data_IF_680574146446
#
_entry.id   IF_680574146446
#
_cell.length_a   1.000
_cell.length_b   1.000
_cell.length_c   1.000
_cell.angle_alpha   90.00
_cell.angle_beta   90.00
_cell.angle_gamma   90.00
#
_symmetry.space_group_name_H-M   'P 1'
#
loop_
_entity.id
_entity.type
_entity.pdbx_description
1 polymer ?
#
# COMPACT_ATOMS: atom_id res chain seq x y z
N UNK A 1 -16.60 -4.23 -8.73
CA UNK A 1 -17.47 -3.78 -7.61
C UNK A 1 -18.37 -2.28 -7.83
N UNK A 2 -19.25 -2.47 -6.68
CA UNK A 2 -19.97 -1.17 -6.49
C UNK A 2 -19.33 -0.08 -6.59
N UNK A 3 -19.82 1.15 -6.96
CA UNK A 3 -19.55 2.48 -6.32
C UNK A 3 -19.24 2.51 -4.79
N UNK A 4 -20.26 2.32 -4.86
CA UNK A 4 -20.72 2.16 -3.12
C UNK A 4 -19.79 1.26 -2.06
N UNK A 5 -19.04 0.63 -2.85
CA UNK A 5 -17.74 -0.41 -1.86
C UNK A 5 -16.82 0.08 -1.79
N UNK A 6 -16.75 1.26 -3.02
CA UNK A 6 -15.41 2.05 -3.28
C UNK A 6 -15.14 3.42 -2.27
N UNK A 7 -13.91 3.43 -1.77
CA UNK A 7 -13.48 4.67 -0.92
C UNK A 7 -12.37 5.25 -0.86
N UNK A 8 -11.82 4.98 -2.00
CA UNK A 8 -11.00 5.92 -2.83
C UNK A 8 -12.10 6.93 -3.81
N UNK A 9 -12.44 7.99 -3.91
CA UNK A 9 -13.63 8.33 -4.69
C UNK A 9 -12.77 8.51 -6.00
N UNK A 10 -11.63 8.69 -6.63
CA UNK A 10 -11.26 9.11 -8.29
C UNK A 10 -11.15 7.49 -8.50
N UNK A 11 -11.32 6.73 -7.62
CA UNK A 11 -11.00 5.58 -8.41
C UNK A 11 -12.20 5.01 -9.58
N UNK A 12 -11.55 4.90 -11.25
CA UNK A 12 -12.49 4.59 -12.05
C UNK A 12 -13.55 3.48 -12.21
N UNK A 13 -12.75 2.30 -11.90
CA UNK A 13 -13.75 1.14 -12.05
C UNK A 13 -12.57 0.33 -11.38
N UNK A 14 -13.42 -0.72 -10.53
CA UNK A 14 -12.56 -1.90 -10.01
C UNK A 14 -12.97 -3.20 -10.45
N UNK A 15 -12.47 -3.90 -11.21
CA UNK A 15 -12.05 -5.31 -11.71
C UNK A 15 -12.22 -6.12 -11.01
N UNK A 16 -12.65 -7.23 -10.30
CA UNK A 16 -12.77 -8.09 -9.37
C UNK A 16 -12.53 -9.69 -10.24
N UNK A 17 -12.43 -9.55 -11.51
CA UNK A 17 -12.68 -10.76 -12.44
C UNK A 17 -11.11 -10.86 -12.86
N UNK A 18 -10.67 -9.75 -13.38
CA UNK A 18 -9.13 -8.91 -13.32
C UNK A 18 -8.26 -8.73 -12.18
N UNK A 19 -8.60 -8.78 -11.23
CA UNK A 19 -7.58 -8.01 -10.21
C UNK A 19 -6.90 -6.98 -10.02
N UNK A 20 -7.74 -6.46 -10.46
CA UNK A 20 -7.25 -4.65 -10.95
C UNK A 20 -8.14 -3.29 -10.55
N UNK A 21 -7.26 -2.26 -10.02
CA UNK A 21 -8.75 -0.81 -9.83
C UNK A 21 -7.20 0.09 -10.95
N UNK A 22 -8.53 0.52 -11.68
CA UNK A 22 -8.52 1.59 -12.47
C UNK A 22 -8.32 3.02 -11.71
N UNK A 23 -7.26 3.89 -12.17
CA UNK A 23 -7.00 5.19 -11.34
C UNK A 23 -7.21 6.29 -12.62
N UNK A 24 -7.06 7.65 -12.75
CA UNK A 24 -6.53 8.59 -13.25
C UNK A 24 -5.15 8.46 -13.27
N UNK A 25 -4.38 8.76 -14.64
CA UNK A 25 -2.95 8.41 -14.33
C UNK A 25 -2.58 10.18 -15.07
N UNK A 26 -1.95 10.81 -14.10
CA UNK A 26 -1.09 12.46 -14.39
C UNK A 26 -0.04 12.06 -14.89
N UNK A 27 0.06 13.21 -15.92
CA UNK A 27 1.54 13.48 -16.15
C UNK A 27 2.47 14.57 -15.72
N UNK A 28 3.50 13.90 -15.04
CA UNK A 28 4.93 15.14 -14.59
C UNK A 28 5.99 14.86 -15.52
N UNK A 29 6.69 15.70 -15.17
CA UNK A 29 8.44 16.02 -15.49
C UNK A 29 9.31 15.71 -14.66
N UNK A 30 10.29 15.33 -15.02
CA UNK A 30 11.99 15.27 -14.35
C UNK A 30 12.73 15.44 -14.89
N UNK A 31 13.07 16.38 -15.24
CA UNK A 31 14.16 17.18 -16.30
C UNK A 31 13.96 16.95 -17.34
N UNK A 32 12.47 17.54 -17.80
CA UNK A 32 12.25 16.87 -18.71
C UNK A 32 12.75 15.75 -19.91
N UNK A 33 11.89 14.64 -18.80
CA UNK A 33 11.54 13.02 -19.04
C UNK A 33 9.89 13.02 -18.35
N UNK A 34 9.09 12.93 -19.13
CA UNK A 34 7.82 12.59 -19.09
C UNK A 34 7.77 11.21 -17.55
N UNK A 35 7.08 11.94 -16.54
CA UNK A 35 6.55 10.69 -15.86
C UNK A 35 5.34 10.57 -15.49
N UNK A 36 4.77 9.27 -15.39
CA UNK A 36 3.19 9.33 -15.12
C UNK A 36 3.07 8.73 -13.56
N UNK A 37 1.84 9.09 -12.77
CA UNK A 37 1.61 8.96 -11.39
C UNK A 37 0.14 9.09 -11.27
N UNK A 38 -0.30 8.35 -9.93
CA UNK A 38 -1.64 8.60 -9.60
C UNK A 38 -1.32 9.32 -8.23
N UNK A 39 -2.40 9.61 -7.84
CA UNK A 39 -3.14 10.37 -6.49
C UNK A 39 -3.88 8.96 -5.79
N UNK A 40 -3.78 8.98 -4.21
CA UNK A 40 -4.45 8.63 -3.48
C UNK A 40 -4.91 8.64 -2.25
N UNK A 41 -4.20 9.54 -1.55
CA UNK A 41 -3.83 10.32 -0.54
C UNK A 41 -3.75 11.71 -0.48
N UNK A 42 -4.34 12.35 0.36
CA UNK A 42 -4.03 14.12 1.04
C UNK A 42 -3.88 13.86 2.29
N UNK A 43 -2.95 14.82 2.64
CA UNK A 43 -2.75 15.38 4.39
C UNK A 43 -4.01 16.04 4.75
N UNK A 44 -4.60 16.86 4.02
CA UNK A 44 -5.42 17.95 4.27
C UNK A 44 -6.68 17.57 3.55
N UNK A 45 -8.07 17.63 4.32
CA UNK A 45 -9.42 17.05 4.33
C UNK A 45 -10.12 17.68 2.14
N UNK A 46 -9.67 19.08 2.73
CA UNK A 46 -10.28 19.96 1.71
C UNK A 46 -9.86 19.37 0.32
N UNK A 47 -8.51 19.17 0.34
CA UNK A 47 -7.78 18.99 -0.89
C UNK A 47 -8.21 17.37 -1.08
N UNK A 48 -8.45 16.74 -0.25
CA UNK A 48 -8.73 15.16 -0.83
C UNK A 48 -9.92 15.26 -0.99
N UNK A 49 -10.90 15.97 -0.59
CA UNK A 49 -12.12 16.41 -1.19
C UNK A 49 -12.49 16.54 -2.88
N UNK A 50 -11.56 17.47 -2.95
CA UNK A 50 -11.61 18.37 -4.34
C UNK A 50 -10.71 17.56 -5.08
N UNK A 51 -9.79 16.77 -4.45
CA UNK A 51 -9.23 15.46 -5.62
C UNK A 51 -9.92 14.21 -5.86
N UNK A 52 -11.00 14.06 -5.06
CA UNK A 52 -11.29 12.85 -4.55
C UNK A 52 -10.52 11.56 -4.26
N UNK A 53 -9.47 12.13 -3.45
CA UNK A 53 -8.56 11.07 -2.88
C UNK A 53 -9.22 10.58 -1.46
N UNK A 54 -8.22 9.81 -0.85
CA UNK A 54 -8.70 9.30 0.89
C UNK A 54 -7.95 10.55 1.59
N UNK A 55 -8.81 10.75 2.82
CA UNK A 55 -7.92 12.11 3.67
C UNK A 55 -7.17 11.38 4.57
N UNK A 56 -5.82 11.48 4.63
CA UNK A 56 -4.82 10.40 5.38
C UNK A 56 -4.08 11.83 6.23
N UNK A 57 -4.49 12.20 6.90
CA UNK A 57 -3.46 13.29 8.18
C UNK A 57 -2.33 13.42 8.19
N UNK A 58 -2.07 11.54 9.22
CA UNK A 58 -0.74 11.07 9.47
C UNK A 58 0.62 11.72 8.70
N UNK A 59 0.10 11.63 6.73
CA UNK A 59 0.77 12.27 6.33
C UNK A 59 1.22 13.38 6.12
N UNK A 60 0.88 14.69 6.90
CA UNK A 60 1.67 15.70 7.15
C UNK A 60 2.49 15.38 8.21
N UNK A 61 3.05 14.08 8.51
CA UNK A 61 4.23 14.14 9.87
C UNK A 61 5.21 13.47 8.74
N UNK A 62 4.86 13.20 7.64
CA UNK A 62 5.86 11.69 6.60
C UNK A 62 7.23 12.50 6.75
N UNK A 63 7.37 13.95 6.67
CA UNK A 63 8.26 14.25 6.98
C UNK A 63 9.37 14.49 8.31
N UNK A 64 8.71 14.06 9.31
CA UNK A 64 9.39 14.04 10.76
C UNK A 64 9.90 13.51 10.79
N UNK A 65 11.38 13.40 11.31
CA UNK A 65 12.58 12.82 11.20
C UNK A 65 13.19 11.82 10.10
N UNK A 66 12.68 12.43 8.78
CA UNK A 66 13.22 12.59 7.24
C UNK A 66 12.49 12.95 6.07
N UNK A 67 13.33 14.28 5.82
CA UNK A 67 13.26 14.92 5.06
C UNK A 67 13.29 14.96 3.60
N UNK A 68 13.68 13.69 3.35
CA UNK A 68 14.05 12.91 1.80
C UNK A 68 12.89 11.91 2.10
N UNK A 69 11.99 11.73 3.00
CA UNK A 69 10.96 10.74 2.51
C UNK A 69 9.73 11.88 1.85
N UNK A 70 9.25 13.12 2.06
CA UNK A 70 8.65 13.88 1.42
C UNK A 70 9.53 14.94 0.44
N UNK A 71 8.68 14.26 -1.07
CA UNK A 71 9.90 15.77 -2.08
C UNK A 71 8.98 16.75 -2.22
N UNK A 72 9.88 17.49 -2.27
CA UNK A 72 8.99 19.18 -2.24
C UNK A 72 9.55 18.98 -4.16
N UNK A 73 8.20 19.63 -4.59
CA UNK A 73 8.05 19.36 -5.81
C UNK A 73 7.54 21.20 -6.30
N UNK A 74 7.98 21.35 -7.72
CA UNK A 74 7.33 22.81 -7.95
C UNK A 74 6.43 22.16 -9.37
N UNK A 75 5.41 23.52 -9.65
CA UNK A 75 4.71 23.38 -10.63
C UNK A 75 4.57 24.51 -11.92
N UNK A 76 4.20 23.98 -12.82
CA UNK A 76 3.90 24.85 -14.02
C UNK A 76 2.45 24.35 -14.93
N UNK A 77 1.72 25.61 -15.09
CA UNK A 77 0.40 25.70 -15.46
C UNK A 77 -0.59 25.91 -14.62
N UNK A 78 -2.35 25.81 -14.69
CA UNK A 78 -2.83 26.29 -13.99
C UNK A 78 -2.86 26.11 -12.23
N UNK A 79 -2.97 26.71 -11.36
CA UNK A 79 -2.81 27.00 -10.26
C UNK A 79 -4.13 27.25 -9.50
N UNK A 80 -5.02 26.93 -10.43
CA UNK A 80 -6.93 26.22 -10.08
C UNK A 80 -6.33 25.25 -10.01
N UNK A 81 -6.30 24.67 -10.33
CA UNK A 81 -6.44 22.51 -11.15
C UNK A 81 -5.20 22.11 -10.83
N UNK A 82 -4.02 22.35 -9.95
CA UNK A 82 -3.13 21.82 -9.70
C UNK A 82 -2.49 20.03 -10.20
N UNK A 83 -3.51 19.29 -10.38
CA UNK A 83 -3.34 17.79 -10.46
C UNK A 83 -3.78 17.36 -11.97
N UNK A 84 -4.64 18.70 -12.62
CA UNK A 84 -5.74 18.44 -13.30
C UNK A 84 -5.40 19.50 -15.07
N UNK A 85 -4.43 20.13 -14.81
CA UNK A 85 -4.18 21.11 -15.73
C UNK A 85 -2.49 21.64 -15.59
N UNK A 86 -1.96 21.65 -14.45
CA UNK A 86 -0.54 22.35 -13.84
C UNK A 86 0.39 20.66 -14.01
N UNK A 87 1.67 20.90 -14.84
CA UNK A 87 2.43 19.77 -14.99
C UNK A 87 3.80 20.06 -13.58
N UNK A 88 3.30 18.61 -12.84
CA UNK A 88 4.06 18.43 -11.59
C UNK A 88 5.52 18.38 -11.78
N UNK A 89 6.79 18.94 -11.56
CA UNK A 89 7.64 18.51 -11.77
C UNK A 89 8.52 17.75 -10.36
N UNK A 90 9.18 16.82 -10.91
CA UNK A 90 9.67 15.69 -9.95
C UNK A 90 11.36 15.99 -9.17
N UNK A 91 11.76 15.93 -8.21
CA UNK A 91 12.66 16.11 -7.62
C UNK A 91 13.50 14.76 -7.75
N UNK A 92 12.57 13.38 -7.75
CA UNK A 92 13.33 12.42 -8.29
C UNK A 92 12.39 11.58 -9.24
N UNK A 93 12.43 10.18 -9.66
CA UNK A 93 12.34 9.26 -9.90
C UNK A 93 12.59 8.06 -10.00
N UNK A 94 11.56 6.77 -9.79
CA UNK A 94 12.01 5.49 -9.71
C UNK A 94 12.80 4.87 -10.97
N UNK A 95 13.56 4.06 -11.00
CA UNK A 95 14.15 3.31 -12.14
C UNK A 95 13.45 1.73 -12.23
N UNK A 96 12.73 1.61 -13.36
CA UNK A 96 12.34 0.59 -13.75
C UNK A 96 12.66 -0.87 -14.47
N UNK A 97 14.05 -0.20 -14.77
CA UNK A 97 15.00 -0.98 -15.66
C UNK A 97 15.39 -2.53 -14.99
N UNK A 98 15.51 -2.42 -13.60
CA UNK A 98 15.79 -3.45 -12.60
C UNK A 98 14.72 -5.05 -13.15
N UNK A 99 14.54 -6.04 -13.48
CA UNK A 99 14.39 -6.88 -13.65
C UNK A 99 14.10 -7.53 -12.17
N UNK A 100 12.28 -7.64 -11.89
CA UNK A 100 12.08 -8.45 -10.49
C UNK A 100 12.36 -9.93 -10.42
N UNK A 101 13.04 -10.17 -9.37
CA UNK A 101 13.04 -11.59 -9.29
C UNK A 101 12.80 -12.16 -7.60
N UNK A 102 11.48 -13.24 -7.56
CA UNK A 102 11.53 -13.92 -6.54
C UNK A 102 11.62 -15.67 -6.66
N UNK A 103 12.50 -15.84 -5.73
CA UNK A 103 12.44 -17.67 -5.92
C UNK A 103 12.18 -17.82 -4.62
N UNK A 104 11.01 -18.76 -4.77
CA UNK A 104 11.00 -19.56 -3.36
C UNK A 104 11.98 -20.16 -2.34
N UNK A 105 11.80 -20.00 -0.74
CA UNK A 105 12.99 -20.79 -0.30
C UNK A 105 11.71 -22.53 0.49
N UNK A 106 12.79 -23.26 0.93
CA UNK A 106 12.46 -24.47 1.27
C UNK A 106 10.95 -24.43 1.65
N UNK A 107 10.42 -23.68 2.74
CA UNK A 107 8.85 -23.33 2.66
C UNK A 107 7.74 -21.92 2.51
N UNK A 108 8.53 -21.42 1.28
CA UNK A 108 8.14 -20.69 0.30
C UNK A 108 9.08 -19.17 1.49
N UNK A 109 8.75 -19.21 2.30
CA UNK A 109 9.50 -18.02 3.30
C UNK A 109 10.15 -17.90 3.86
N UNK A 110 11.21 -17.78 4.14
CA UNK A 110 12.10 -16.58 3.49
C UNK A 110 12.13 -17.13 2.54
N UNK A 111 11.96 -16.15 1.15
CA UNK A 111 12.60 -16.41 -0.49
C UNK A 111 14.03 -16.75 -0.07
N UNK A 112 14.52 -17.67 -1.07
CA UNK A 112 15.87 -18.04 -1.38
C UNK A 112 16.57 -16.65 -2.42
N UNK A 113 15.80 -16.42 -2.89
CA UNK A 113 16.49 -14.81 -3.23
C UNK A 113 15.00 -13.84 -3.80
N UNK A 114 15.74 -12.53 -3.10
CA UNK A 114 14.71 -11.50 -3.80
C UNK A 114 15.13 -10.39 -4.30
N UNK A 115 14.81 -9.87 -5.43
CA UNK A 115 15.22 -8.42 -6.32
C UNK A 115 14.22 -7.52 -6.48
N UNK A 116 13.98 -5.94 -6.25
CA UNK A 116 13.21 -5.23 -6.55
C UNK A 116 13.73 -5.33 -8.19
N UNK A 117 12.12 -5.25 -8.65
CA UNK A 117 12.30 -4.90 -10.46
C UNK A 117 12.19 -2.97 -10.45
N UNK A 118 11.89 -2.75 -8.94
CA UNK A 118 11.56 -0.93 -8.98
C UNK A 118 13.00 -0.08 -8.07
N UNK A 119 13.78 0.48 -8.41
CA UNK A 119 14.31 1.40 -7.23
C UNK A 119 14.04 2.82 -6.86
N UNK A 120 14.02 3.68 -6.23
CA UNK A 120 13.70 4.53 -6.25
C UNK A 120 15.04 5.66 -6.49
N UNK A 121 14.86 6.19 -7.04
CA UNK A 121 16.21 7.42 -7.37
C UNK A 121 16.46 8.30 -6.75
N UNK A 122 17.57 9.20 -6.72
CA UNK A 122 17.56 9.93 -5.76
C UNK A 122 17.14 10.97 -5.75
N UNK A 123 16.30 11.61 -4.47
CA UNK A 123 15.61 12.58 -4.22
C UNK A 123 14.17 11.88 -4.15
N UNK A 124 13.82 10.74 -4.68
CA UNK A 124 12.26 10.20 -5.73
C UNK A 124 11.90 9.68 -3.72
N UNK A 125 10.66 10.29 -3.68
CA UNK A 125 9.60 9.99 -2.57
C UNK A 125 8.24 9.49 -3.51
N UNK A 126 7.36 8.98 -3.08
CA UNK A 126 6.05 8.61 -3.21
C UNK A 126 4.99 9.90 -2.62
N UNK A 127 5.47 10.36 -1.75
CA UNK A 127 4.86 11.76 -0.60
C UNK A 127 5.54 13.04 -1.34
N UNK A 128 4.56 13.47 -2.27
CA UNK A 128 4.97 15.17 -2.82
C UNK A 128 4.60 16.05 -1.56
N UNK A 129 5.26 17.50 -1.55
CA UNK A 129 4.71 18.54 -1.46
C UNK A 129 5.26 19.76 -2.10
N UNK A 130 3.79 20.24 -2.80
CA UNK A 130 4.11 21.71 -3.51
C UNK A 130 4.49 22.50 -2.65
N UNK A 131 5.85 22.84 -3.20
CA UNK A 131 6.63 24.28 -2.90
C UNK A 131 5.51 25.23 -2.47
N UNK A 132 5.40 25.73 -1.17
CA UNK A 132 5.05 26.84 -0.77
C UNK A 132 3.54 26.28 -0.32
N UNK A 133 3.02 24.66 -0.20
CA UNK A 133 1.84 24.07 0.72
C UNK A 133 2.70 23.41 2.01
N UNK A 134 1.86 23.41 3.00
CA UNK A 134 1.96 22.60 3.95
C UNK A 134 1.72 20.81 3.61
N UNK A 135 0.68 20.47 2.52
CA UNK A 135 -0.37 19.85 2.27
C UNK A 135 0.95 18.63 1.56
N UNK A 136 0.81 17.26 2.20
CA UNK A 136 1.77 16.24 1.96
C UNK A 136 0.26 15.52 0.96
N UNK A 137 0.88 15.09 -0.27
CA UNK A 137 0.04 13.83 -1.06
C UNK A 137 0.99 12.89 -1.24
N UNK A 138 0.03 11.72 -1.83
CA UNK A 138 0.63 10.25 -2.07
C UNK A 138 0.50 10.41 -3.33
N UNK A 139 1.25 10.77 -4.17
CA UNK A 139 1.60 10.65 -5.63
C UNK A 139 2.80 9.62 -6.38
N UNK A 140 2.74 8.11 -6.08
CA UNK A 140 3.81 7.00 -6.34
C UNK A 140 3.36 7.55 -8.17
N UNK A 141 5.17 7.18 -8.57
CA UNK A 141 5.28 7.44 -9.73
C UNK A 141 4.89 5.49 -10.57
N UNK A 142 4.34 5.25 -11.34
CA UNK A 142 4.07 4.09 -11.89
C UNK A 142 4.54 3.70 -13.66
N UNK A 143 4.54 4.93 -14.16
CA UNK A 143 5.46 4.68 -15.15
C UNK A 143 6.66 5.95 -15.62
N UNK A 144 7.47 5.85 -16.35
CA UNK A 144 8.74 6.86 -17.19
C UNK A 144 8.85 6.53 -18.82
N UNK A 145 9.02 7.84 -18.88
CA UNK A 145 9.02 7.85 -20.87
C UNK A 145 7.63 8.41 -21.36
N UNK A 146 7.51 8.37 -22.55
CA UNK A 146 6.65 8.68 -23.74
C UNK A 146 5.53 7.28 -24.28
N UNK A 147 6.54 6.32 -24.00
CA UNK A 147 6.22 5.14 -24.25
C UNK A 147 6.66 4.55 -25.47
N UNK A 148 5.94 3.01 -25.89
CA UNK A 148 5.37 2.08 -25.12
C UNK A 148 5.79 1.99 -24.22
N UNK A 149 4.43 1.59 -23.39
CA UNK A 149 4.85 0.84 -21.69
C UNK A 149 4.58 -0.58 -21.51
N UNK A 150 6.07 -1.13 -21.31
CA UNK A 150 5.84 -2.34 -21.09
C UNK A 150 5.65 -3.09 -19.63
N UNK A 151 3.85 -3.78 -19.81
CA UNK A 151 3.01 -4.23 -18.36
C UNK A 151 3.74 -5.25 -18.74
N UNK A 152 4.21 -6.26 -19.37
CA UNK A 152 4.47 -7.28 -19.37
C UNK A 152 5.81 -7.83 -18.47
N UNK A 153 6.72 -7.07 -18.34
CA UNK A 153 8.17 -7.24 -17.86
C UNK A 153 8.56 -5.96 -17.18
N UNK A 154 7.66 -4.71 -17.13
CA UNK A 154 7.83 -3.97 -16.09
C UNK A 154 9.19 -3.19 -17.02
N UNK A 155 9.54 -2.86 -17.97
CA UNK A 155 11.14 -2.45 -17.96
C UNK A 155 10.96 -0.97 -17.90
N UNK A 156 9.29 -0.23 -18.19
CA UNK A 156 9.04 1.09 -17.65
C UNK A 156 8.12 1.79 -17.02
N UNK A 157 7.41 0.80 -16.35
CA UNK A 157 6.70 0.84 -15.29
C UNK A 157 6.47 0.21 -14.30
N UNK A 158 5.83 0.58 -13.24
CA UNK A 158 5.66 -0.48 -11.89
C UNK A 158 5.22 -1.97 -11.92
N UNK A 159 5.88 -2.81 -11.36
CA UNK A 159 5.25 -3.79 -11.06
C UNK A 159 4.05 -4.45 -11.08
N UNK A 160 3.18 -3.55 -10.71
CA UNK A 160 1.48 -3.76 -10.43
C UNK A 160 0.86 -3.21 -11.58
N UNK A 161 1.67 -2.71 -12.27
CA UNK A 161 0.65 -1.62 -13.56
C UNK A 161 0.11 -3.08 -14.80
N UNK A 162 -1.18 -3.28 -15.29
CA UNK A 162 -1.54 -4.44 -15.81
C UNK A 162 -1.89 -3.80 -17.31
N UNK A 163 -2.29 -2.33 -16.97
CA UNK A 163 -2.22 -1.59 -18.53
C UNK A 163 -2.16 -0.08 -18.39
N UNK A 164 -1.79 0.51 -19.32
CA UNK A 164 -1.98 2.21 -19.05
C UNK A 164 -2.58 2.78 -20.43
N UNK A 165 -3.73 3.52 -20.34
CA UNK A 165 -4.79 3.35 -21.18
C UNK A 165 -4.58 5.04 -21.50
N UNK A 166 -3.92 5.56 -22.43
CA UNK A 166 -3.46 7.34 -22.95
C UNK A 166 -4.85 8.16 -23.27
N UNK A 167 -4.71 9.16 -22.72
CA UNK A 167 -5.66 10.39 -23.16
C UNK A 167 -5.86 10.14 -24.42
N UNK A 168 -7.15 10.60 -24.97
CA UNK A 168 -7.77 10.26 -26.12
C UNK A 168 -7.01 11.34 -27.18
N UNK A 169 -6.41 11.35 -28.33
CA UNK A 169 -5.54 12.17 -28.89
C UNK A 169 -6.09 13.67 -29.40
N UNK A 170 -7.94 13.39 -29.46
CA UNK A 170 -8.21 14.96 -29.92
C UNK A 170 -8.87 15.76 -28.88
N UNK A 171 -8.65 15.49 -27.94
CA UNK A 171 -9.03 16.59 -26.35
C UNK A 171 -8.72 17.58 -25.92
N UNK A 172 -8.32 17.81 -27.31
CA UNK A 172 -7.84 19.63 -26.59
C UNK A 172 -6.31 20.01 -26.11
N UNK A 173 -6.47 21.55 -25.60
CA UNK A 173 -5.51 21.76 -24.35
C UNK A 173 -5.11 21.41 -22.97
N UNK A 174 -6.38 21.16 -22.70
CA UNK A 174 -6.44 20.22 -21.12
C UNK A 174 -6.08 18.98 -21.14
N UNK A 175 -5.09 18.83 -21.53
CA UNK A 175 -4.61 17.51 -21.77
C UNK A 175 -4.28 16.50 -20.47
N UNK A 176 -4.72 15.26 -20.62
CA UNK A 176 -4.95 14.12 -20.02
C UNK A 176 -6.05 14.09 -19.41
N UNK A 177 -7.75 14.06 -19.10
CA UNK A 177 -8.78 14.46 -18.65
C UNK A 177 -9.32 12.62 -19.13
N UNK A 178 -8.26 11.74 -19.28
CA UNK A 178 -9.27 10.28 -19.66
C UNK A 178 -7.61 9.80 -19.36
N UNK A 179 -6.31 10.18 -18.94
CA UNK A 179 -5.19 8.95 -19.10
C UNK A 179 -5.82 8.31 -17.62
N UNK A 180 -5.41 6.62 -17.82
CA UNK A 180 -5.74 5.68 -16.90
C UNK A 180 -4.96 5.11 -16.76
N UNK A 181 -4.79 4.16 -15.40
CA UNK A 181 -3.94 2.71 -15.60
C UNK A 181 -4.41 1.75 -14.99
N UNK A 182 -4.59 0.58 -15.50
CA UNK A 182 -4.70 0.00 -14.26
C UNK A 182 -4.00 -1.11 -13.65
N UNK A 183 -3.99 -1.10 -12.02
CA UNK A 183 -3.27 -1.36 -11.10
C UNK A 183 -3.75 -2.49 -10.50
N UNK A 184 -2.64 -3.62 -10.24
CA UNK A 184 -3.02 -4.86 -9.71
C UNK A 184 -3.33 -4.61 -8.04
N UNK A 185 -4.26 -4.84 -7.77
CA UNK A 185 -4.47 -4.75 -6.13
C UNK A 185 -4.66 -6.19 -5.37
N UNK A 186 -4.78 -5.97 -4.20
CA UNK A 186 -4.25 -7.03 -2.67
C UNK A 186 -5.54 -7.24 -2.28
N UNK A 187 -5.74 -8.31 -1.65
CA UNK A 187 -6.90 -8.42 -0.76
C UNK A 187 -6.41 -8.40 0.53
N UNK A 188 -7.34 -8.08 1.28
CA UNK A 188 -6.90 -8.23 2.86
C UNK A 188 -7.81 -7.87 3.53
N UNK A 189 -7.47 -7.88 4.84
CA UNK A 189 -8.76 -7.67 6.00
C UNK A 189 -8.19 -6.26 6.44
N UNK A 190 -9.21 -5.91 7.34
CA UNK A 190 -9.62 -4.69 8.47
C UNK A 190 -10.60 -5.17 9.21
N UNK A 191 -10.04 -4.52 10.59
CA UNK A 191 -11.31 -4.86 11.63
C UNK A 191 -12.37 -6.13 11.50
N UNK A 192 -11.86 -7.16 10.54
CA UNK A 192 -12.36 -8.37 10.48
C UNK A 192 -13.50 -8.64 8.88
N UNK A 193 -13.18 -7.63 8.38
CA UNK A 193 -13.82 -7.13 7.06
C UNK A 193 -12.66 -7.26 6.16
N UNK A 194 -13.23 -8.15 4.96
CA UNK A 194 -12.51 -8.04 3.95
C UNK A 194 -12.29 -6.76 3.18
N UNK A 195 -11.23 -6.49 2.37
CA UNK A 195 -10.79 -5.30 1.93
C UNK A 195 -9.91 -5.00 0.89
N UNK A 196 -9.80 -4.11 -0.29
CA UNK A 196 -9.18 -4.65 -1.08
C UNK A 196 -8.09 -2.79 -1.62
N UNK A 197 -6.65 -3.44 -1.50
CA UNK A 197 -5.89 -1.97 -1.38
C UNK A 197 -4.81 -2.18 -2.46
N UNK A 198 -4.13 -1.06 -2.86
CA UNK A 198 -2.86 -1.18 -3.59
C UNK A 198 -1.32 -1.03 -2.78
N UNK A 199 0.04 -1.68 -3.17
CA UNK A 199 0.90 -1.31 -2.51
C UNK A 199 2.11 -1.07 -3.98
N UNK A 200 2.34 0.43 -3.30
CA UNK A 200 3.31 1.39 -4.44
C UNK A 200 4.61 1.21 -4.42
N UNK A 201 5.16 1.17 -2.77
CA UNK A 201 6.54 2.15 -2.29
C UNK A 201 6.72 0.99 -1.10
N UNK A 202 8.12 -0.06 -0.86
CA UNK A 202 8.38 0.21 0.28
C UNK A 202 9.45 0.50 0.92
N UNK A 203 9.98 0.04 1.60
CA UNK A 203 11.40 0.72 2.34
C UNK A 203 12.36 -0.43 2.77
N UNK A 204 11.80 -1.43 2.60
CA UNK A 204 12.61 -3.25 2.75
C UNK A 204 12.59 -3.63 1.06
N UNK A 205 13.47 -4.59 0.81
CA UNK A 205 13.78 -4.89 -0.46
C UNK A 205 13.27 -6.29 -0.83
N UNK A 206 12.92 -6.72 0.34
CA UNK A 206 12.15 -8.30 0.53
C UNK A 206 10.71 -7.95 0.02
N UNK A 207 10.57 -6.81 1.25
CA UNK A 207 8.99 -6.51 1.02
C UNK A 207 8.36 -6.06 -0.03
N UNK A 208 9.96 -4.69 -0.68
CA UNK A 208 9.26 -4.20 -1.77
C UNK A 208 8.85 -5.34 -3.05
N UNK A 209 9.89 -6.63 -3.06
CA UNK A 209 9.77 -7.85 -4.15
C UNK A 209 8.00 -8.72 -3.72
N UNK A 210 8.00 -8.44 -2.64
CA UNK A 210 6.40 -9.78 -2.29
C UNK A 210 5.51 -8.72 -2.25
N UNK A 211 5.51 -6.98 -2.46
CA UNK A 211 4.46 -6.34 -2.85
C UNK A 211 4.50 -5.51 -3.94
N UNK A 212 5.42 -6.55 -4.94
CA UNK A 212 5.55 -6.09 -6.21
C UNK A 212 5.61 -4.49 -5.89
N UNK A 213 6.58 -3.63 -5.29
CA UNK A 213 6.76 -2.08 -5.10
C UNK A 213 7.91 -1.41 -5.22
N UNK A 214 7.74 -0.42 -5.37
CA UNK A 214 9.16 0.32 -5.52
C UNK A 214 10.17 0.42 -4.53
N UNK A 215 11.36 -0.11 -4.49
CA UNK A 215 11.92 0.09 -3.17
C UNK A 215 12.83 1.07 -3.18
N UNK A 216 12.26 2.05 -2.39
CA UNK A 216 12.75 3.36 -1.28
C UNK A 216 13.16 3.17 0.02
N UNK A 217 14.21 2.93 -0.03
CA UNK A 217 15.30 2.98 1.29
C UNK A 217 15.04 3.88 2.01
N UNK A 218 14.79 5.27 1.62
CA UNK A 218 14.71 6.24 2.61
C UNK A 218 13.27 6.31 3.71
N UNK A 219 12.22 5.65 2.94
CA UNK A 219 11.14 5.54 4.29
C UNK A 219 10.98 5.09 5.12
N UNK A 220 12.15 4.33 5.20
CA UNK A 220 12.87 3.75 6.55
C UNK A 220 12.97 4.65 7.23
N UNK A 221 13.19 5.75 7.04
CA UNK A 221 13.83 7.11 8.27
C UNK A 221 12.75 8.08 9.27
N UNK A 222 11.42 7.64 8.65
CA UNK A 222 10.24 8.47 8.93
C UNK A 222 10.47 8.05 10.51
N UNK A 223 10.15 9.11 10.92
CA UNK A 223 10.18 8.96 12.68
C UNK A 223 8.73 8.08 13.23
N UNK A 224 9.57 7.58 14.17
CA UNK A 224 8.26 6.27 15.37
C UNK A 224 8.13 5.31 14.84
N UNK A 225 8.85 4.31 15.25
CA UNK A 225 8.99 3.25 14.63
C UNK A 225 8.70 2.17 15.95
N UNK A 226 7.69 1.85 15.58
CA UNK A 226 6.51 0.97 16.60
C UNK A 226 5.49 1.91 16.95
N UNK A 227 5.44 3.16 16.59
CA UNK A 227 4.90 3.86 17.52
C UNK A 227 3.69 5.10 16.53
N UNK A 228 2.93 4.14 15.41
CA UNK A 228 2.02 4.33 15.13
C UNK A 228 0.74 5.56 15.93
N UNK A 229 0.47 5.21 16.85
CA UNK A 229 -0.30 6.00 17.61
C UNK A 229 0.57 7.44 18.40
N UNK A 230 1.91 7.80 18.18
CA UNK A 230 2.39 8.44 18.64
C UNK A 230 1.86 9.68 18.26
N UNK A 231 1.86 10.96 18.69
CA UNK A 231 1.42 12.69 17.84
C UNK A 231 3.01 12.91 17.31
N UNK A 232 2.64 12.89 16.06
CA UNK A 232 3.49 13.26 15.05
C UNK A 232 4.00 12.24 14.15
N UNK A 233 3.52 10.73 14.36
CA UNK A 233 3.65 9.59 13.41
C UNK A 233 2.76 9.86 12.25
N UNK A 234 3.50 9.65 11.24
CA UNK A 234 2.80 9.19 9.66
C UNK A 234 2.61 7.77 9.63
N UNK A 235 3.14 7.07 10.95
CA UNK A 235 2.80 5.12 10.51
C UNK A 235 1.36 4.87 10.53
N UNK A 236 0.89 3.77 9.89
CA UNK A 236 -0.10 2.73 10.63
C UNK A 236 0.24 1.51 10.37
N UNK A 237 -0.40 0.58 11.23
CA UNK A 237 0.11 -0.52 11.43
C UNK A 237 -0.20 -2.29 10.02
N UNK A 238 0.28 -2.38 9.78
CA UNK A 238 0.18 -3.99 9.00
C UNK A 238 0.28 -5.44 9.55
N UNK A 239 -0.18 -6.12 9.63
CA UNK A 239 0.63 -7.43 9.92
C UNK A 239 0.23 -8.97 9.21
N UNK A 240 1.63 -8.70 8.54
CA UNK A 240 1.88 -9.53 7.47
C UNK A 240 1.95 -11.75 8.65
N UNK A 241 1.78 -12.07 7.99
CA UNK A 241 2.23 -13.46 8.61
C UNK A 241 3.16 -14.00 8.00
N UNK A 242 4.75 -14.49 8.67
CA UNK A 242 5.57 -15.20 7.39
C UNK A 242 5.41 -16.55 7.14
N UNK A 243 4.77 -17.10 8.20
CA UNK A 243 4.10 -18.67 7.75
C UNK A 243 2.55 -18.74 8.13
N UNK A 244 2.05 -20.11 7.75
CA UNK A 244 0.27 -20.38 7.96
C UNK A 244 0.23 -21.53 7.42
N UNK A 245 -1.07 -21.46 7.19
CA UNK A 245 -1.66 -22.84 6.17
C UNK A 245 -1.68 -22.19 4.89
N UNK A 246 -1.19 -23.01 4.63
CA UNK A 246 -0.97 -23.06 2.39
C UNK A 246 -1.90 -24.10 1.58
N UNK A 247 -1.59 -23.66 0.67
CA UNK A 247 -3.02 -24.08 -0.49
C UNK A 247 -4.46 -23.63 -0.92
N UNK A 248 -4.38 -23.52 -2.39
CA UNK A 248 -5.27 -22.54 -3.23
C UNK A 248 -6.54 -23.04 -2.78
N UNK A 249 -6.95 -24.17 -2.12
CA UNK A 249 -8.70 -24.64 -1.87
C UNK A 249 -8.53 -24.56 0.27
N UNK A 250 -7.43 -24.34 0.88
CA UNK A 250 -7.68 -23.82 2.24
C UNK A 250 -7.90 -22.74 2.54
N UNK A 251 -9.53 -22.55 3.06
CA UNK A 251 -9.96 -21.60 3.62
C UNK A 251 -9.08 -20.81 4.73
N UNK A 252 -8.64 -21.45 5.27
CA UNK A 252 -7.67 -20.30 6.18
C UNK A 252 -6.23 -20.50 5.77
N UNK A 253 -5.76 -20.85 4.51
CA UNK A 253 -4.70 -20.17 3.88
C UNK A 253 -3.75 -18.76 4.12
N UNK A 254 -2.79 -18.45 4.37
CA UNK A 254 -2.86 -17.01 5.04
C UNK A 254 -1.24 -16.67 4.76
N UNK A 255 -0.62 -15.83 4.66
CA UNK A 255 0.66 -15.47 4.79
C UNK A 255 1.80 -15.37 3.90
N UNK A 256 2.95 -14.96 3.82
CA UNK A 256 4.08 -14.93 2.87
C UNK A 256 4.29 -16.08 2.48
N UNK A 257 4.57 -17.50 3.31
CA UNK A 257 4.93 -18.97 2.60
C UNK A 257 2.97 -19.13 1.62
N UNK A 258 1.85 -18.54 1.85
CA UNK A 258 1.35 -18.74 0.88
C UNK A 258 1.37 -18.07 -0.20
N UNK A 259 1.45 -16.65 -0.15
CA UNK A 259 1.73 -15.46 -1.45
C UNK A 259 2.57 -16.52 -2.42
N UNK A 260 3.65 -16.72 -1.76
CA UNK A 260 4.79 -17.72 -2.17
C UNK A 260 5.16 -18.37 -3.56
N UNK A 261 3.97 -19.63 -2.24
CA UNK A 261 3.90 -20.83 -2.58
C UNK A 261 2.78 -21.17 -3.49
N UNK A 262 1.70 -20.48 -3.17
CA UNK A 262 0.25 -20.53 -4.17
C UNK A 262 -0.10 -19.42 -4.92
N UNK A 263 0.24 -18.10 -4.48
CA UNK A 263 -0.66 -16.81 -5.45
C UNK A 263 0.27 -16.45 -6.00
N UNK A 264 1.29 -17.34 -6.85
CA UNK A 264 2.56 -17.23 -8.39
C UNK A 264 3.31 -15.70 -7.66
N UNK A 265 3.81 -15.59 -6.79
CA UNK A 265 4.37 -14.48 -6.26
C UNK A 265 5.63 -14.23 -7.25
N UNK A 266 6.24 -15.09 -7.72
CA UNK A 266 7.79 -15.58 -8.29
C UNK A 266 6.90 -14.70 -9.75
N UNK A 267 5.69 -14.87 -10.69
CA UNK A 267 5.80 -14.38 -11.71
C UNK A 267 5.14 -12.74 -11.87
N UNK A 268 5.83 -12.35 -13.29
CA UNK A 268 5.29 -10.70 -13.46
C UNK A 268 4.10 -10.00 -13.48
N UNK A 269 3.26 -9.31 -13.34
CA UNK A 269 1.81 -8.95 -13.14
C UNK A 269 1.21 -8.69 -14.51
N UNK A 270 0.79 -9.50 -15.04
CA UNK A 270 0.55 -9.11 -16.41
C UNK A 270 -1.04 -9.17 -16.94
N UNK A 271 -1.82 -9.33 -18.09
CA UNK A 271 -3.17 -9.75 -18.26
C UNK A 271 -2.90 -11.05 -18.64
N UNK A 272 -2.04 -11.14 -19.53
CA UNK A 272 -1.79 -12.71 -20.07
C UNK A 272 -1.86 -13.75 -18.74
N UNK A 273 -0.86 -13.10 -18.02
CA UNK A 273 -0.99 -13.97 -16.66
C UNK A 273 -2.22 -14.97 -16.26
N UNK A 274 -2.66 -15.85 -16.66
CA UNK A 274 -3.86 -16.28 -16.34
C UNK A 274 -4.49 -16.93 -15.26
N UNK A 275 -3.00 -17.61 -14.54
CA UNK A 275 -2.54 -18.23 -13.31
C UNK A 275 -2.53 -17.34 -12.22
N UNK A 276 -1.68 -16.41 -12.29
CA UNK A 276 -1.50 -15.31 -11.41
C UNK A 276 -2.99 -14.97 -11.45
N UNK A 277 -3.30 -14.36 -12.17
CA UNK A 277 -5.05 -13.44 -11.52
C UNK A 277 -6.02 -14.74 -11.40
N UNK A 278 -6.42 -15.84 -11.75
CA UNK A 278 -7.11 -16.79 -10.98
C UNK A 278 -6.29 -17.76 -9.59
N UNK A 279 -5.06 -17.47 -9.23
CA UNK A 279 -4.73 -17.78 -7.98
C UNK A 279 -5.16 -16.64 -7.25
N UNK A 280 -5.14 -15.34 -7.34
CA UNK A 280 -5.50 -13.79 -6.73
C UNK A 280 -6.89 -13.63 -6.85
N UNK A 281 -7.78 -13.63 -7.16
CA UNK A 281 -9.28 -14.44 -7.13
C UNK A 281 -9.36 -15.67 -6.45
N UNK A 282 -8.43 -16.23 -5.81
CA UNK A 282 -9.13 -17.60 -5.27
C UNK A 282 -8.25 -17.43 -3.76
N UNK A 283 -7.50 -16.11 -3.76
CA UNK A 283 -7.28 -16.33 -2.11
C UNK A 283 -6.03 -15.67 -1.76
N UNK A 284 -4.71 -16.40 -3.35
CA UNK A 284 -3.31 -16.49 -3.05
C UNK A 284 -2.84 -15.46 -2.75
N UNK A 285 -3.06 -14.34 -2.19
CA UNK A 285 -2.34 -13.14 -1.85
C UNK A 285 -2.03 -13.60 0.01
N UNK A 286 -1.61 -12.51 0.36
CA UNK A 286 -0.83 -12.81 1.86
C UNK A 286 -1.68 -12.62 2.71
N UNK A 287 -3.10 -12.50 1.95
CA UNK A 287 -4.11 -11.44 2.98
C UNK A 287 -3.70 -10.82 4.59
N UNK A 288 -3.08 -9.75 4.17
CA UNK A 288 -2.45 -9.20 5.29
C UNK A 288 -3.46 -7.86 6.04
N UNK A 289 -3.45 -7.77 7.01
CA UNK A 289 -4.42 -7.14 8.08
C UNK A 289 -3.83 -6.04 8.42
N UNK A 290 -4.62 -4.78 7.81
CA UNK A 290 -4.79 -3.06 8.05
C UNK A 290 -4.79 -2.66 9.42
N UNK A 291 -4.53 -2.10 10.48
CA UNK A 291 -4.75 -1.71 11.54
C UNK A 291 -6.18 -0.49 11.78
N UNK A 292 -5.95 0.27 10.66
CA UNK A 292 -7.00 1.86 10.00
C UNK A 292 -7.64 1.53 9.06
N UNK A 293 -9.02 1.49 9.01
CA UNK A 293 -9.75 2.03 7.70
C UNK A 293 -9.82 3.65 7.09
N UNK A 294 -9.62 3.65 6.05
CA UNK A 294 -9.98 5.25 5.70
C UNK A 294 -11.64 5.48 5.72
N UNK A 295 -12.04 6.12 6.88
CA UNK A 295 -13.67 6.63 7.05
C UNK A 295 -14.03 7.95 6.79
N UNK A 296 -15.03 8.57 6.42
CA UNK A 296 -15.42 9.86 6.88
C UNK A 296 -16.45 9.79 7.82
N UNK A 297 -16.55 8.44 7.84
CA UNK A 297 -18.27 8.40 9.12
C UNK A 297 -17.97 8.47 10.58
N UNK A 298 -16.46 7.84 10.85
CA UNK A 298 -15.99 8.13 12.06
C UNK A 298 -14.55 9.28 12.55
N UNK A 299 -14.81 9.66 13.40
CA UNK A 299 -13.73 10.74 13.45
C UNK A 299 -12.43 10.50 14.10
N UNK A 300 -12.27 9.62 14.64
CA UNK A 300 -11.32 9.02 15.34
C UNK A 300 -10.39 8.53 14.47
N UNK A 301 -10.95 6.98 14.08
CA UNK A 301 -10.43 6.28 12.67
C UNK A 301 -10.32 7.33 11.57
N UNK A 302 -11.06 8.26 10.89
CA UNK A 302 -10.61 8.87 9.96
C UNK A 302 -9.40 9.82 10.52
N UNK A 303 -8.90 10.54 11.53
CA UNK A 303 -7.84 10.88 12.16
C UNK A 303 -6.82 10.01 12.54
N UNK A 304 -7.29 8.96 12.63
CA UNK A 304 -5.77 7.88 12.75
C UNK A 304 -4.92 6.81 11.59
N UNK A 305 -5.82 6.98 10.10
CA UNK A 305 -5.59 6.83 8.68
C UNK A 305 -4.21 6.98 8.34
N UNK A 306 -3.31 6.01 7.41
CA UNK A 306 -2.21 6.63 7.35
C UNK A 306 -2.37 5.49 6.15
N UNK A 307 -1.91 5.60 4.87
CA UNK A 307 -1.43 4.86 3.69
C UNK A 307 0.05 4.34 3.83
N UNK A 308 1.03 4.83 5.02
CA UNK A 308 2.23 4.27 5.24
C UNK A 308 2.13 3.36 6.76
N UNK A 309 2.45 2.01 6.04
CA UNK A 309 1.90 0.90 7.19
C UNK A 309 3.51 0.28 7.35
N UNK A 310 3.68 -0.15 8.21
CA UNK A 310 4.65 -0.43 9.26
C UNK A 310 4.39 -2.43 9.12
N UNK A 311 5.06 -2.74 9.26
CA UNK A 311 4.86 -4.26 9.11
C UNK A 311 5.43 -5.00 10.55
N UNK A 312 4.75 -5.20 10.88
CA UNK A 312 4.65 -6.15 11.86
C UNK A 312 4.14 -7.82 11.98
N UNK A 313 5.25 -8.34 11.36
CA UNK A 313 5.76 -10.18 10.67
C UNK A 313 5.11 -10.80 12.09
N UNK A 314 4.23 -11.22 12.17
CA UNK A 314 3.65 -13.11 12.77
C UNK A 314 4.43 -14.33 12.05
N UNK A 315 4.56 -14.81 12.94
CA UNK A 315 5.18 -16.44 13.30
C UNK A 315 4.12 -17.45 14.29
N UNK A 316 3.63 -18.21 13.58
CA UNK A 316 3.14 -19.29 13.92
C UNK A 316 3.71 -19.95 14.38
N UNK A 317 4.21 -20.46 16.40
CA UNK A 317 4.99 -21.02 16.44
C UNK A 317 4.86 -23.02 16.35
N UNK A 318 6.02 -23.46 16.32
CA UNK A 318 5.31 -25.56 16.50
C UNK A 318 4.51 -25.54 16.83
N UNK A 319 4.58 -24.85 18.22
CA UNK A 319 3.01 -25.72 19.13
C UNK A 319 1.89 -25.19 18.78
N UNK A 320 1.82 -23.97 17.96
CA UNK A 320 0.32 -23.63 17.55
C UNK A 320 0.10 -24.66 15.85
N UNK A 321 1.30 -24.44 15.57
CA UNK A 321 1.17 -25.86 14.03
C UNK A 321 0.65 -27.35 14.18
N UNK A 322 1.57 -27.69 15.71
CA UNK A 322 1.22 -28.86 15.81
C UNK A 322 -0.22 -29.31 16.32
N UNK A 323 -0.59 -28.31 16.77
CA UNK A 323 -2.07 -28.31 17.93
C UNK A 323 -3.03 -27.63 16.74
N UNK A 324 -2.44 -27.65 15.65
CA UNK A 324 -3.88 -26.60 13.94
C UNK A 324 -4.96 -25.75 14.56
N UNK A 325 -3.78 -24.41 15.48
CA UNK A 325 -4.22 -23.49 15.94
C UNK A 325 -3.53 -22.00 15.16
N UNK A 326 -2.53 -22.66 14.45
CA UNK A 326 -2.66 -21.87 12.83
C UNK A 326 -3.58 -21.28 11.86
N UNK A 327 -4.51 -20.76 12.50
CA UNK A 327 -5.64 -20.39 11.92
C UNK A 327 -5.72 -18.96 11.39
N UNK A 328 -6.02 -18.65 9.74
CA UNK A 328 -6.26 -17.24 9.65
C UNK A 328 -6.47 -16.43 10.59
N UNK A 329 -5.90 -15.27 10.60
CA UNK A 329 -6.50 -13.65 11.22
C UNK A 329 -7.30 -12.71 10.43
N UNK A 330 -8.07 -11.81 10.77
CA UNK A 330 -8.34 -10.81 9.96
C UNK A 330 -8.82 -9.76 10.77
N UNK A 331 -7.94 -9.72 12.31
CA UNK A 331 -8.60 -8.10 12.56
C UNK A 331 -7.04 -8.44 14.01
N UNK A 332 -6.60 -7.02 13.72
CA UNK A 332 -5.20 -6.72 14.29
C UNK A 332 -5.50 -6.55 15.81
N UNK A 333 -6.37 -6.34 16.79
CA UNK A 333 -6.60 -6.66 18.31
C UNK A 333 -6.62 -7.79 18.71
N UNK A 334 -7.44 -8.49 17.76
CA UNK A 334 -6.98 -10.31 18.01
C UNK A 334 -5.43 -11.00 17.81
N UNK A 335 -4.76 -10.88 17.13
CA UNK A 335 -3.62 -10.88 16.64
C UNK A 335 -2.95 -9.99 18.08
N UNK A 336 -2.53 -9.13 18.28
CA UNK A 336 -2.19 -7.93 19.35
C UNK A 336 -2.03 -8.84 20.98
N UNK A 337 -3.45 -9.04 20.88
CA UNK A 337 -3.70 -9.94 22.28
C UNK A 337 -3.23 -11.72 22.03
N UNK A 338 -3.78 -12.18 21.17
CA UNK A 338 -2.82 -13.54 20.83
C UNK A 338 -1.03 -13.40 21.30
N UNK A 339 -0.44 -12.18 20.26
CA UNK A 339 1.26 -12.30 20.38
C UNK A 339 0.99 -11.77 22.06
N UNK A 340 0.11 -11.35 22.82
CA UNK A 340 0.74 -10.96 23.99
C UNK A 340 0.37 -11.86 25.82
N UNK A 341 -0.97 -12.49 25.31
CA UNK A 341 -1.48 -13.86 26.41
C UNK A 341 -1.13 -14.72 25.66
N UNK A 342 -0.48 -15.30 24.59
CA UNK A 342 0.01 -16.83 24.04
C UNK A 342 0.81 -16.29 23.11
N UNK A 343 2.53 -15.65 23.50
CA UNK A 343 4.04 -16.06 23.25
C UNK A 343 4.40 -17.07 22.93
N UNK A 344 3.29 -18.03 23.14
CA UNK A 344 3.97 -19.79 23.33
C UNK A 344 3.13 -20.36 21.73
N UNK A 345 1.97 -19.49 21.39
CA UNK A 345 1.20 -19.69 20.08
C UNK A 345 1.59 -18.94 18.81
N UNK A 346 2.01 -17.25 18.86
CA UNK A 346 2.62 -16.40 18.21
C UNK A 346 3.61 -15.28 18.45
N UNK A 347 4.10 -15.51 17.64
CA UNK A 347 5.75 -14.63 17.99
C UNK A 347 6.01 -14.07 16.73
N UNK A 348 7.17 -12.77 16.97
CA UNK A 348 7.43 -12.59 15.75
C UNK A 348 8.53 -13.74 14.90
N UNK A 349 9.43 -13.20 13.81
CA UNK A 349 10.02 -14.02 13.16
C UNK A 349 11.60 -14.78 14.15
N UNK A 350 11.76 -16.07 13.89
CA UNK A 350 12.67 -16.47 15.04
C UNK A 350 12.18 -16.58 16.52
N UNK A 351 10.94 -16.71 16.54
CA UNK A 351 10.73 -16.64 18.02
C UNK A 351 10.13 -15.45 18.94
N UNK A 352 11.39 -14.25 18.17
CA UNK A 352 11.80 -12.57 18.75
C UNK A 352 9.94 -12.26 19.36
N UNK A 353 9.87 -11.43 20.55
CA UNK A 353 9.00 -11.03 20.94
C UNK A 353 8.19 -10.07 19.54
N UNK A 354 6.99 -10.01 19.44
CA UNK A 354 5.66 -9.34 18.47
C UNK A 354 6.16 -7.98 18.57
N UNK A 355 6.37 -7.37 17.08
CA UNK A 355 6.07 -5.87 17.14
C UNK A 355 6.87 -5.60 15.81
N UNK A 356 6.97 -4.05 15.56
CA UNK A 356 7.64 -3.49 14.25
C UNK A 356 8.77 -4.31 14.23
N UNK A 357 8.76 -5.06 12.80
CA UNK A 357 10.34 -5.58 12.25
C UNK A 357 10.52 -3.68 10.93
N UNK A 358 10.02 -2.75 10.91
CA UNK A 358 10.76 -1.62 10.40
C UNK A 358 10.81 -1.56 9.09
N UNK A 359 9.70 -2.51 8.35
CA UNK A 359 9.52 -2.52 7.38
C UNK A 359 8.66 -1.72 7.04
N UNK A 360 8.29 -0.40 6.29
CA UNK A 360 7.45 0.83 5.48
C UNK A 360 6.81 0.04 4.37
N UNK A 361 5.51 0.24 3.88
CA UNK A 361 4.91 -0.09 2.71
C UNK A 361 3.43 0.99 2.55
N UNK A 362 3.96 1.85 1.54
CA UNK A 362 2.69 2.58 1.33
C UNK A 362 1.92 1.58 0.35
N UNK A 363 0.50 1.14 1.12
CA UNK A 363 -0.83 0.71 0.62
C UNK A 363 -2.07 1.51 1.05
N UNK A 364 -2.02 2.60 -0.26
CA UNK A 364 -3.53 3.02 -0.40
C UNK A 364 -4.76 1.81 -0.44
N UNK A 365 -5.52 2.41 0.33
CA UNK A 365 -7.31 1.29 0.41
C UNK A 365 -8.01 1.88 -0.67
N UNK A 366 -8.43 1.19 -1.36
CA UNK A 366 -9.35 1.15 -2.60
C UNK A 366 -10.99 1.28 -2.50
N UNK A 367 -11.23 0.08 -1.32
CA UNK A 367 -12.48 -0.53 -0.88
C UNK A 367 -12.42 -1.33 -0.22
N UNK A 368 -13.91 -2.03 -0.07
CA UNK A 368 -13.99 -3.00 0.89
C UNK A 368 -15.16 -4.53 0.13
N UNK A 369 -14.70 -5.64 0.33
CA UNK A 369 -15.99 -6.35 -0.51
C UNK A 369 -17.04 -6.96 0.33
N UNK A 370 -17.37 -6.69 1.13
CA UNK A 370 -18.56 -7.20 1.74
C UNK A 370 -19.27 -6.16 2.85
N UNK A 371 -18.63 -6.23 3.66
CA UNK A 371 -18.85 -5.45 4.64
C UNK A 371 -17.86 -3.74 5.24
N UNK A 372 -18.13 -2.47 5.35
CA UNK A 372 -17.31 -1.73 5.60
C UNK A 372 -17.06 -1.84 6.81
N UNK A 373 -15.81 -1.56 7.37
CA UNK A 373 -14.50 -1.80 8.38
C UNK A 373 -15.42 -0.90 9.00
N UNK A 374 -16.28 -0.64 10.11
CA UNK A 374 -16.85 0.07 11.06
C UNK A 374 -16.23 0.22 12.78
N UNK A 375 -16.33 -1.16 13.71
CA UNK A 375 -15.87 -1.26 14.13
C UNK A 375 -14.71 -2.53 14.53
N UNK A 376 -13.89 -2.68 15.67
CA UNK A 376 -12.97 -3.65 15.96
C UNK A 376 -13.77 -5.12 16.50
N UNK A 377 -13.36 -6.33 15.90
CA UNK A 377 -14.39 -7.50 16.79
C UNK A 377 -13.45 -7.57 17.76
N UNK A 378 -13.23 -7.03 18.73
CA UNK A 378 -12.73 -6.79 20.12
C UNK A 378 -12.05 -5.50 20.49
N UNK A 379 -12.29 -5.38 21.67
CA UNK A 379 -11.81 -3.95 22.03
C UNK A 379 -10.47 -4.21 22.15
N UNK A 380 -9.54 -3.08 22.13
CA UNK A 380 -7.88 -2.79 22.28
C UNK A 380 -7.74 -3.51 23.65
N UNK A 381 -6.54 -4.43 24.21
CA UNK A 381 -5.96 -4.33 25.57
C UNK A 381 -5.61 -3.25 26.42
N UNK A 382 -6.29 -2.37 27.28
CA UNK A 382 -5.43 -1.50 28.27
C UNK A 382 -3.65 -1.55 27.54
N UNK A 383 -3.68 -0.85 27.14
CA UNK A 383 -2.27 -0.29 26.30
C UNK A 383 -1.95 -0.62 25.37
N UNK A 384 -2.47 -1.38 24.31
CA UNK A 384 -2.31 -2.11 23.22
C UNK A 384 -2.87 -0.68 21.52
N UNK A 385 -3.80 0.54 22.17
CA UNK A 385 -4.21 1.35 21.50
C UNK A 385 -3.85 2.59 22.13
N UNK A 386 -3.74 3.77 21.94
CA UNK A 386 -3.77 4.98 22.47
C UNK A 386 -4.98 5.70 22.27
N UNK A 387 -5.91 5.49 22.48
CA UNK A 387 -7.24 6.38 22.63
C UNK A 387 -7.44 8.20 22.45
N UNK A 388 -7.36 8.27 21.14
CA UNK A 388 -7.35 9.33 20.57
C UNK A 388 -8.49 10.24 21.08
N UNK A 389 -9.37 9.53 21.61
CA UNK A 389 -10.96 10.60 22.09
C UNK A 389 -10.60 11.83 22.94
N UNK A 390 -9.28 11.28 24.01
CA UNK A 390 -8.80 12.81 24.93
C UNK A 390 -8.01 13.53 24.46
N UNK A 391 -7.32 13.60 22.98
CA UNK A 391 -6.40 14.97 23.17
C UNK A 391 -6.69 16.51 22.35
N UNK A 392 -8.02 16.42 21.60
CA UNK A 392 -8.41 17.18 20.96
C UNK A 392 -9.35 18.25 21.01
N UNK A 393 -9.23 18.43 22.83
CA UNK A 393 -10.77 19.48 23.36
C UNK A 393 -9.80 20.23 24.65
N UNK A 394 -8.69 20.31 24.58
CA UNK A 394 -8.50 21.24 25.54
C UNK A 394 -7.29 22.52 24.75
N UNK A 395 -7.63 23.41 24.09
CA UNK A 395 -6.99 24.88 23.78
C UNK A 395 -8.05 25.85 23.42
#
# INVERSE_FOLDING_TARGET
MPVSKTILPSAIKVDLQNEYVRLPLHKGDYKGRTVWYVLTEASDQGAADDLGLNYAPKLANASVGCPSCVQDVTLTGGANAIFNEATIHFAGVPDFSPSRVLTAGPTGFPPSQATPGAVGGPGYSPFIRVAGSPIVYNAPIVAVGDGPFDVDHHTNTADRVLAVHPAAKDTGPAQFHGASVDLLFIRGFDSGKSIIYISTDASDATTAVLERATYVPALNNVAFPGGDDFLGSARERIFPFVNGQTGANNPQAQGLSHLILDGHAGEDASLGDKALLQALSHGGDALNIQGDFPTLKQNNRRDAYSPLWEAQFGEWTQKAVQQKLNTRQTDEFQILKLAAEHPDLLTAPGGAPYGSVKALIDCPVIGYLTTEPQEDLIQPAPGSAVDFSGAYFQG
#
